data_IF_600089918723
#
_entry.id   IF_600089918723
#
_cell.length_a   1.000
_cell.length_b   1.000
_cell.length_c   1.000
_cell.angle_alpha   90.00
_cell.angle_beta   90.00
_cell.angle_gamma   90.00
#
_symmetry.space_group_name_H-M   'P 1'
#
loop_
_entity.id
_entity.type
_entity.pdbx_description
1 polymer ?
#
# COMPACT_ATOMS: atom_id res chain seq x y z
N UNK A 1 4.84 -1.14 -51.67
CA UNK A 1 3.85 -0.66 -51.04
C UNK A 1 3.30 -1.73 -50.53
N UNK A 2 3.69 -1.79 -48.51
CA UNK A 2 3.33 -2.91 -47.36
C UNK A 2 2.76 -1.76 -47.34
N UNK A 3 1.17 -3.03 -46.96
CA UNK A 3 0.41 -2.43 -46.22
C UNK A 3 0.49 -2.44 -44.67
N UNK A 4 0.18 -1.15 -44.02
CA UNK A 4 -0.13 -0.53 -42.84
C UNK A 4 -1.57 -0.91 -42.37
N UNK A 5 -1.69 -2.51 -42.17
CA UNK A 5 -2.50 -2.95 -41.00
C UNK A 5 -2.33 -2.27 -39.33
N UNK A 6 -3.38 -1.38 -39.61
CA UNK A 6 -3.88 -0.61 -38.51
C UNK A 6 -4.21 -1.44 -37.93
N UNK A 7 -3.28 -2.34 -37.02
CA UNK A 7 -3.87 -2.94 -35.48
C UNK A 7 -4.84 -2.04 -34.66
N UNK A 8 -5.79 -0.97 -35.22
CA UNK A 8 -6.51 -0.49 -34.31
C UNK A 8 -7.68 -1.62 -33.50
N UNK A 9 -6.21 -2.04 -31.95
CA UNK A 9 -6.81 -2.31 -31.18
C UNK A 9 -7.84 -1.26 -30.55
N UNK A 10 -9.55 -1.78 -30.31
CA UNK A 10 -10.63 -1.42 -29.91
C UNK A 10 -10.29 -1.54 -28.18
N UNK A 11 -9.82 -0.21 -27.54
CA UNK A 11 -9.78 0.01 -26.26
C UNK A 11 -11.30 -0.31 -25.74
N UNK A 12 -11.28 -1.32 -25.45
CA UNK A 12 -13.01 -1.63 -24.46
C UNK A 12 -12.82 -0.45 -23.35
N UNK A 13 -14.03 1.10 -23.30
CA UNK A 13 -13.66 1.78 -22.33
C UNK A 13 -14.44 1.15 -21.26
N UNK A 14 -13.78 0.41 -20.32
CA UNK A 14 -14.60 0.46 -19.03
C UNK A 14 -14.55 0.93 -18.52
N UNK A 15 -15.84 1.28 -17.82
CA UNK A 15 -16.55 2.56 -16.53
C UNK A 15 -15.98 1.74 -15.18
N UNK A 16 -14.84 2.21 -14.15
CA UNK A 16 -15.00 1.91 -13.21
C UNK A 16 -15.19 2.76 -12.01
N UNK A 17 -16.43 2.56 -11.14
CA UNK A 17 -16.81 3.43 -9.95
C UNK A 17 -16.10 3.12 -8.78
N UNK A 18 -15.52 3.76 -8.43
CA UNK A 18 -14.87 3.63 -6.78
C UNK A 18 -15.69 4.39 -6.05
N UNK A 19 -15.78 3.88 -4.78
CA UNK A 19 -16.04 4.34 -3.06
C UNK A 19 -14.81 4.21 -2.26
N UNK A 20 -14.81 5.55 -2.00
CA UNK A 20 -13.68 6.23 -1.29
C UNK A 20 -13.82 6.55 -0.06
N UNK A 21 -12.82 6.63 0.82
CA UNK A 21 -13.12 7.25 2.25
C UNK A 21 -13.63 8.98 1.73
N UNK A 22 -15.13 9.27 2.62
CA UNK A 22 -15.07 10.38 2.01
C UNK A 22 -15.68 11.05 0.27
N UNK A 23 -14.94 10.37 -0.39
CA UNK A 23 -15.74 10.68 -2.26
C UNK A 23 -15.97 9.26 -3.02
N UNK A 24 -16.74 9.60 -4.16
CA UNK A 24 -16.76 8.70 -5.12
C UNK A 24 -15.90 9.31 -6.41
N UNK A 25 -15.61 8.19 -6.80
CA UNK A 25 -14.67 8.92 -7.96
C UNK A 25 -15.10 7.67 -9.38
N UNK A 26 -15.31 8.11 -10.58
CA UNK A 26 -15.79 7.33 -11.70
C UNK A 26 -14.87 7.44 -12.81
N UNK A 27 -14.42 6.60 -13.54
CA UNK A 27 -13.03 6.51 -14.20
C UNK A 27 -13.47 5.77 -15.28
N UNK A 28 -12.97 6.66 -16.86
CA UNK A 28 -13.09 5.91 -17.81
C UNK A 28 -11.99 5.51 -18.46
N UNK A 29 -11.83 4.30 -18.14
CA UNK A 29 -9.76 3.69 -18.65
C UNK A 29 -10.02 3.56 -19.73
N UNK A 30 -8.54 4.32 -20.36
CA UNK A 30 -7.95 4.27 -21.64
C UNK A 30 -6.66 3.35 -21.13
N UNK A 31 -5.93 3.28 -22.03
CA UNK A 31 -4.97 2.78 -22.11
C UNK A 31 -3.69 3.01 -21.38
N UNK A 32 -3.48 4.56 -21.24
CA UNK A 32 -2.47 5.39 -20.61
C UNK A 32 -2.84 5.43 -18.65
N UNK A 33 -4.50 5.78 -18.66
CA UNK A 33 -4.92 5.41 -17.75
C UNK A 33 -4.40 4.00 -16.93
N UNK A 34 -4.73 3.30 -17.34
CA UNK A 34 -4.53 1.55 -16.74
C UNK A 34 -3.35 1.45 -16.71
N UNK A 35 -2.01 1.97 -17.87
CA UNK A 35 -0.80 1.67 -17.31
C UNK A 35 -0.19 2.60 -15.85
N UNK A 36 -0.46 3.63 -16.18
CA UNK A 36 -0.58 4.42 -15.02
C UNK A 36 -0.66 3.89 -13.66
N UNK A 37 -2.27 3.51 -13.61
CA UNK A 37 -2.74 2.88 -12.15
C UNK A 37 -2.09 1.37 -12.20
N UNK A 38 -1.80 0.75 -12.94
CA UNK A 38 -0.81 -0.49 -13.09
C UNK A 38 0.76 -0.05 -12.23
N UNK A 39 0.84 0.79 -12.46
CA UNK A 39 2.72 1.35 -11.96
C UNK A 39 2.50 1.62 -10.62
N UNK A 40 1.35 2.38 -10.49
CA UNK A 40 1.33 3.30 -9.02
C UNK A 40 0.41 2.02 -7.98
N UNK A 41 -0.21 0.64 -8.81
CA UNK A 41 -0.68 -0.41 -7.90
C UNK A 41 0.41 -1.47 -7.71
N UNK A 42 1.97 -1.39 -8.27
CA UNK A 42 2.90 -2.11 -7.73
C UNK A 42 3.75 -2.01 -7.11
N UNK A 43 3.93 -0.27 -6.98
CA UNK A 43 4.67 0.64 -6.40
C UNK A 43 4.30 0.71 -4.56
N UNK A 44 2.62 0.65 -4.50
CA UNK A 44 2.11 0.64 -3.01
C UNK A 44 1.98 -0.81 -2.84
N UNK A 45 1.53 -1.93 -3.79
CA UNK A 45 1.59 -3.26 -3.03
C UNK A 45 2.58 -3.88 -2.63
N UNK A 46 4.14 -3.45 -3.30
CA UNK A 46 5.32 -3.35 -2.38
C UNK A 46 6.03 -2.43 -1.57
N UNK A 47 5.27 -1.70 -1.12
CA UNK A 47 5.56 -0.52 0.02
C UNK A 47 4.99 -0.30 1.05
N UNK A 48 3.59 -0.40 0.90
CA UNK A 48 2.07 -0.42 1.81
C UNK A 48 2.06 -1.66 2.19
N UNK A 49 2.38 -3.07 1.75
CA UNK A 49 2.36 -4.26 2.20
C UNK A 49 3.56 -4.83 2.70
N UNK A 50 3.97 -3.61 3.52
CA UNK A 50 4.90 -3.59 4.42
C UNK A 50 4.58 -4.95 5.24
N UNK A 51 4.86 -5.91 6.09
CA UNK A 51 4.97 -6.33 6.60
C UNK A 51 4.25 -5.95 7.80
N UNK A 52 2.79 -6.28 8.46
CA UNK A 52 2.55 -5.96 9.77
C UNK A 52 3.89 -6.02 10.52
N UNK A 53 4.02 -4.83 11.05
CA UNK A 53 5.17 -4.70 12.37
C UNK A 53 4.71 -5.40 13.25
N UNK A 54 5.05 -6.38 13.56
CA UNK A 54 4.52 -7.29 14.46
C UNK A 54 5.28 -6.88 16.05
N UNK A 55 4.17 -6.38 16.80
CA UNK A 55 4.57 -5.49 18.09
C UNK A 55 5.80 -5.30 18.76
N UNK A 56 6.85 -6.44 18.14
CA UNK A 56 8.32 -5.96 18.79
C UNK A 56 9.28 -5.88 17.23
N UNK A 57 8.95 -6.26 16.25
CA UNK A 57 10.10 -6.30 15.12
C UNK A 57 9.73 -5.21 13.96
N UNK A 58 10.93 -4.71 13.07
CA UNK A 58 10.63 -3.77 12.17
C UNK A 58 10.72 -2.55 12.38
N UNK A 59 11.93 -1.98 11.54
CA UNK A 59 12.41 -0.70 11.36
C UNK A 59 11.46 0.42 11.12
N UNK A 60 10.99 1.47 12.06
CA UNK A 60 10.80 2.52 12.37
C UNK A 60 11.20 3.70 10.88
N UNK A 61 12.41 3.46 10.87
CA UNK A 61 12.48 4.39 10.50
C UNK A 61 13.09 4.00 8.77
N UNK A 62 12.99 2.71 8.82
CA UNK A 62 13.01 1.93 7.56
C UNK A 62 11.63 1.95 6.76
N UNK A 63 10.38 1.90 7.82
CA UNK A 63 9.27 2.23 7.82
C UNK A 63 8.50 3.45 7.07
N UNK A 64 9.28 4.68 7.32
CA UNK A 64 8.65 5.99 7.11
C UNK A 64 9.59 6.61 5.87
N UNK A 65 10.42 6.22 5.69
CA UNK A 65 11.79 5.99 4.49
C UNK A 65 11.05 5.45 3.29
N UNK A 66 10.47 4.28 3.64
CA UNK A 66 9.65 3.53 2.77
C UNK A 66 8.32 4.34 2.39
N UNK A 67 7.80 4.75 2.91
CA UNK A 67 6.50 5.40 2.74
C UNK A 67 6.92 7.06 2.04
N UNK A 68 7.86 7.45 2.65
CA UNK A 68 7.73 9.06 2.17
C UNK A 68 8.79 8.36 0.24
N UNK A 69 9.38 7.63 0.13
CA UNK A 69 9.92 7.38 -1.22
C UNK A 69 8.59 6.74 -1.76
N UNK A 70 7.36 5.91 -1.43
CA UNK A 70 6.43 5.96 -2.08
C UNK A 70 5.46 7.65 -2.43
N UNK A 71 5.91 8.28 -1.27
CA UNK A 71 4.61 9.52 -2.17
C UNK A 71 5.37 10.43 -3.16
N UNK A 72 6.93 10.08 -2.83
CA UNK A 72 7.94 11.18 -4.38
C UNK A 72 6.95 10.50 -5.04
N UNK A 73 7.95 8.87 -5.13
CA UNK A 73 7.19 8.21 -6.81
C UNK A 73 5.84 8.59 -7.09
N UNK A 74 4.89 8.83 -6.14
CA UNK A 74 3.55 9.34 -6.83
C UNK A 74 3.46 10.49 -7.23
N UNK A 75 4.24 11.23 -6.47
CA UNK A 75 4.03 12.99 -7.07
C UNK A 75 5.02 12.98 -8.39
N UNK A 76 5.91 12.34 -8.55
CA UNK A 76 6.87 12.64 -10.22
C UNK A 76 6.50 12.72 -11.04
N UNK A 77 5.04 11.37 -11.34
CA UNK A 77 4.05 11.75 -12.27
C UNK A 77 3.16 12.71 -12.65
N UNK A 78 3.08 13.72 -11.80
CA UNK A 78 2.04 14.89 -11.17
C UNK A 78 2.72 16.13 -11.60
N UNK A 79 3.74 16.09 -11.43
CA UNK A 79 4.56 17.35 -11.53
C UNK A 79 5.89 17.17 -13.26
N UNK A 80 5.36 16.20 -13.82
CA UNK A 80 6.42 15.67 -14.80
C UNK A 80 5.29 16.55 -16.55
N UNK A 81 6.08 17.51 -17.14
CA UNK A 81 5.50 18.41 -18.34
C UNK A 81 4.78 17.27 -19.25
N UNK A 82 5.34 16.13 -19.21
CA UNK A 82 4.52 15.01 -20.22
C UNK A 82 3.25 14.42 -19.57
N UNK A 83 3.09 15.00 -18.11
CA UNK A 83 1.80 13.76 -17.86
C UNK A 83 0.23 13.98 -18.55
N UNK A 84 -0.38 13.37 -18.85
CA UNK A 84 -1.66 14.01 -19.97
C UNK A 84 -2.66 14.60 -19.28
N UNK A 85 -3.14 15.55 -20.15
CA UNK A 85 -4.45 16.89 -19.17
C UNK A 85 -5.76 15.90 -18.67
N UNK A 86 -6.07 15.97 -17.64
CA UNK A 86 -7.25 15.19 -16.83
C UNK A 86 -8.24 15.27 -18.35
N UNK A 87 -8.80 13.79 -18.28
CA UNK A 87 -9.81 13.38 -19.09
C UNK A 87 -11.16 14.54 -19.19
N UNK A 88 -11.82 14.71 -20.21
CA UNK A 88 -12.98 15.28 -20.30
C UNK A 88 -14.05 15.04 -19.58
N UNK A 89 -14.18 13.71 -18.96
CA UNK A 89 -15.10 13.21 -18.81
C UNK A 89 -15.04 11.88 -17.87
N UNK A 90 -15.08 11.78 -16.21
CA UNK A 90 -14.81 10.91 -15.52
C UNK A 90 -13.47 11.43 -14.70
N UNK A 91 -13.24 10.70 -13.84
CA UNK A 91 -11.63 10.91 -13.00
C UNK A 91 -10.62 10.92 -13.37
N UNK A 92 -9.90 11.31 -13.33
CA UNK A 92 -8.14 10.87 -13.53
C UNK A 92 -8.08 10.07 -12.54
N UNK A 93 -6.52 8.81 -13.02
CA UNK A 93 -5.80 7.97 -11.87
C UNK A 93 -5.11 9.52 -11.44
N UNK A 94 -4.30 10.49 -11.89
CA UNK A 94 -3.75 11.41 -11.02
C UNK A 94 -4.07 12.37 -9.76
N UNK A 95 -6.08 12.32 -10.24
CA UNK A 95 -6.77 12.59 -8.94
C UNK A 95 -6.81 11.74 -7.95
N UNK A 96 -6.98 10.81 -8.02
CA UNK A 96 -7.22 9.64 -7.18
C UNK A 96 -5.92 9.42 -5.97
N UNK A 97 -4.39 9.62 -7.14
CA UNK A 97 -3.07 9.90 -6.58
C UNK A 97 -3.01 10.76 -5.40
N UNK A 98 -3.07 12.16 -5.97
CA UNK A 98 -3.75 13.39 -5.10
C UNK A 98 -4.39 13.13 -4.01
N UNK A 99 -5.65 12.64 -3.45
CA UNK A 99 -6.22 12.25 -2.46
C UNK A 99 -5.00 10.77 -1.82
N UNK A 100 -4.86 10.34 -2.31
CA UNK A 100 -3.73 9.54 -1.12
C UNK A 100 -2.66 9.89 -0.61
N UNK A 101 -1.71 11.19 -1.73
CA UNK A 101 -1.14 11.72 -1.37
C UNK A 101 -1.35 12.97 -0.16
N UNK A 102 -2.26 13.81 -0.05
CA UNK A 102 -2.80 14.60 0.71
C UNK A 102 -3.71 14.40 1.96
N UNK A 103 -4.99 13.14 1.70
CA UNK A 103 -5.18 12.79 2.81
C UNK A 103 -4.43 11.44 3.51
N UNK A 104 -4.18 10.86 2.91
CA UNK A 104 -3.63 9.50 4.00
C UNK A 104 -1.79 9.66 4.08
N UNK A 105 -0.53 10.04 3.08
CA UNK A 105 0.22 9.85 3.20
C UNK A 105 1.04 11.27 3.09
N UNK A 106 0.69 12.41 3.48
CA UNK A 106 1.82 13.95 3.81
C UNK A 106 1.01 13.88 5.42
N UNK A 107 -0.41 13.73 5.89
CA UNK A 107 -0.52 14.15 7.43
C UNK A 107 -0.26 12.96 8.25
N UNK A 108 0.29 11.74 8.07
CA UNK A 108 1.36 10.56 8.53
C UNK A 108 2.90 10.90 8.72
N UNK A 109 3.22 11.61 7.37
CA UNK A 109 4.31 11.70 7.69
C UNK A 109 5.12 13.12 7.64
N UNK A 110 3.98 14.09 7.95
CA UNK A 110 4.22 15.24 8.80
C UNK A 110 3.96 15.33 10.04
N UNK A 111 3.78 14.26 10.72
CA UNK A 111 3.59 13.95 12.26
C UNK A 111 4.84 13.38 12.84
N UNK A 112 5.06 12.26 11.71
CA UNK A 112 5.91 11.09 13.02
C UNK A 112 7.23 11.26 12.05
N UNK A 113 7.86 11.97 11.09
CA UNK A 113 9.20 12.27 10.32
C UNK A 113 10.02 12.80 11.61
N UNK A 114 9.05 13.84 12.22
CA UNK A 114 9.91 14.87 12.66
C UNK A 114 10.15 14.32 13.88
N UNK A 115 8.89 13.98 14.73
CA UNK A 115 8.83 13.28 16.21
C UNK A 115 10.54 11.96 16.34
N UNK A 116 10.06 11.63 15.72
CA UNK A 116 11.09 10.38 15.06
C UNK A 116 12.17 10.85 15.38
N UNK A 117 12.40 11.63 14.42
CA UNK A 117 14.19 12.29 14.00
C UNK A 117 14.36 13.04 15.44
N UNK A 118 13.72 13.82 16.27
CA UNK A 118 14.00 14.34 17.41
C UNK A 118 14.52 13.33 18.48
N UNK A 119 13.69 11.91 18.31
CA UNK A 119 14.32 11.26 19.72
C UNK A 119 15.35 10.54 19.45
N UNK A 120 15.93 10.40 17.62
CA UNK A 120 17.13 9.54 17.44
C UNK A 120 18.26 10.87 17.50
N UNK A 121 18.12 11.82 17.22
CA UNK A 121 18.92 12.88 17.23
C UNK A 121 19.38 13.05 19.32
N UNK A 122 18.08 13.43 20.08
CA UNK A 122 18.49 13.39 21.43
C UNK A 122 18.97 11.99 22.56
N UNK A 123 18.35 10.80 21.73
CA UNK A 123 18.73 9.41 22.34
C UNK A 123 20.00 8.72 20.96
N UNK A 124 21.01 9.06 20.69
CA UNK A 124 21.74 8.52 19.86
C UNK A 124 22.09 6.75 19.73
N UNK A 125 22.08 6.47 21.10
CA UNK A 125 22.69 5.60 21.96
C UNK A 125 20.91 4.44 22.26
N UNK A 126 20.04 4.88 22.39
CA UNK A 126 18.61 4.22 22.48
C UNK A 126 18.02 3.63 21.10
N UNK A 127 17.50 2.40 21.30
CA UNK A 127 16.70 2.39 20.00
C UNK A 127 15.70 2.44 20.10
N UNK A 128 14.51 2.46 18.74
CA UNK A 128 13.60 2.65 18.86
C UNK A 128 12.81 2.14 19.98
N UNK A 129 12.75 0.99 19.95
CA UNK A 129 11.85 0.62 21.16
C UNK A 129 11.71 1.13 22.23
N UNK A 130 12.54 1.87 22.35
CA UNK A 130 12.45 2.52 23.73
C UNK A 130 11.96 4.48 23.58
N UNK A 131 11.27 4.23 22.40
CA UNK A 131 10.71 5.63 22.01
C UNK A 131 9.38 5.50 22.64
N UNK A 132 9.20 6.54 23.26
CA UNK A 132 7.53 6.81 24.05
C UNK A 132 6.67 6.90 22.95
N UNK A 133 6.55 6.98 21.81
CA UNK A 133 6.01 7.56 21.00
C UNK A 133 5.41 5.80 19.97
N UNK A 134 6.60 4.92 20.47
CA UNK A 134 6.05 3.78 19.81
C UNK A 134 5.03 2.76 19.40
N UNK A 135 4.59 3.11 20.12
CA UNK A 135 2.96 2.09 20.30
C UNK A 135 1.93 2.87 19.78
N UNK A 136 1.94 4.43 19.61
CA UNK A 136 1.31 5.42 19.18
C UNK A 136 1.67 5.30 17.42
N UNK A 137 3.09 5.40 17.42
CA UNK A 137 3.25 5.43 15.30
C UNK A 137 2.97 4.06 15.40
N UNK A 138 3.10 2.61 15.88
CA UNK A 138 2.42 1.52 15.19
C UNK A 138 0.69 1.39 14.89
N UNK A 139 0.19 1.95 16.01
CA UNK A 139 -1.25 2.20 15.69
C UNK A 139 -1.25 2.81 14.64
N UNK A 140 -1.23 4.15 14.33
CA UNK A 140 -1.28 5.28 13.26
C UNK A 140 -1.05 4.81 11.76
N UNK A 141 0.17 3.66 12.02
CA UNK A 141 0.65 2.65 11.04
C UNK A 141 -0.63 1.62 10.50
N UNK A 142 -0.77 0.91 11.67
CA UNK A 142 -2.28 0.31 11.14
C UNK A 142 -3.27 0.70 10.17
N UNK A 143 -3.67 2.42 10.88
CA UNK A 143 -4.93 2.77 10.12
C UNK A 143 -4.58 3.61 8.53
N UNK A 144 -3.59 4.05 8.93
CA UNK A 144 -3.47 4.65 7.64
C UNK A 144 -2.97 3.09 6.89
N UNK A 145 -2.66 2.12 6.68
CA UNK A 145 -2.23 1.03 5.96
C UNK A 145 -3.99 0.36 5.87
N UNK A 146 -4.81 0.45 6.91
CA UNK A 146 -6.59 0.41 6.55
C UNK A 146 -7.33 1.42 5.87
N UNK A 147 -6.88 2.84 5.26
CA UNK A 147 -6.76 3.73 5.12
C UNK A 147 -6.99 3.62 3.42
N UNK A 148 -5.76 3.49 3.19
CA UNK A 148 -4.74 3.10 2.03
C UNK A 148 -5.51 1.93 1.16
N UNK A 149 -5.95 1.00 1.49
CA UNK A 149 -6.71 -0.22 1.02
C UNK A 149 -7.43 -0.41 0.13
N UNK A 150 -8.59 0.81 0.20
CA UNK A 150 -9.53 1.33 -0.72
C UNK A 150 -8.95 1.70 -2.11
N UNK A 151 -7.85 2.50 -2.01
CA UNK A 151 -7.28 3.67 -2.53
C UNK A 151 -6.67 2.18 -3.38
N UNK A 152 -5.30 1.05 -2.90
CA UNK A 152 -4.73 0.59 -3.75
C UNK A 152 -5.53 -0.64 -4.63
N UNK A 153 -6.81 -1.12 -3.99
CA UNK A 153 -7.54 -2.14 -4.58
C UNK A 153 -8.44 -1.26 -5.80
N UNK A 154 -8.53 0.22 -5.68
CA UNK A 154 -9.51 1.08 -6.73
C UNK A 154 -8.23 1.26 -7.98
N UNK A 155 -6.64 1.46 -7.47
CA UNK A 155 -5.59 1.28 -8.66
C UNK A 155 -5.70 0.31 -9.20
N UNK A 156 -5.71 -1.01 -8.75
CA UNK A 156 -5.70 -2.26 -9.25
C UNK A 156 -7.21 -2.55 -10.43
N UNK A 157 -8.58 -2.39 -9.88
CA UNK A 157 -9.23 -2.27 -10.77
C UNK A 157 -9.46 -1.12 -11.81
N UNK A 158 -8.99 0.18 -11.81
CA UNK A 158 -8.65 1.07 -12.94
C UNK A 158 -7.32 0.26 -13.96
N UNK A 159 -6.24 -0.42 -13.19
CA UNK A 159 -5.64 -1.19 -14.29
C UNK A 159 -6.08 -2.29 -15.10
N UNK A 160 -7.18 -2.68 -14.54
CA UNK A 160 -7.55 -4.19 -14.88
C UNK A 160 -6.60 -5.25 -14.45
N UNK A 161 -6.39 -4.81 -13.57
CA UNK A 161 -5.94 -6.49 -12.55
C UNK A 161 -7.06 -7.42 -12.40
N UNK A 162 -6.78 -8.51 -12.33
CA UNK A 162 -8.06 -9.52 -11.64
C UNK A 162 -7.91 -9.76 -10.04
N UNK A 163 -9.02 -9.37 -9.50
CA UNK A 163 -9.08 -9.29 -7.72
C UNK A 163 -7.93 -9.13 -7.62
N UNK A 164 -7.67 -7.76 -7.39
CA UNK A 164 -6.13 -7.01 -6.98
C UNK A 164 -5.99 -6.80 -5.43
N UNK A 165 -7.17 -7.21 -4.88
CA UNK A 165 -7.46 -7.22 -3.28
C UNK A 165 -6.43 -8.52 -2.92
N UNK A 166 -6.56 -9.65 -3.48
CA UNK A 166 -5.62 -10.76 -3.30
C UNK A 166 -3.75 -10.47 -3.53
N UNK A 167 -3.36 -9.33 -4.10
CA UNK A 167 -1.99 -9.12 -3.70
C UNK A 167 -2.18 -8.50 -1.79
N UNK A 168 -2.98 -8.17 -1.46
CA UNK A 168 -2.95 -7.39 -0.27
C UNK A 168 -3.25 -8.02 1.22
N UNK A 169 -3.93 -9.74 0.39
CA UNK A 169 -4.36 -10.24 1.93
C UNK A 169 -3.25 -11.02 2.16
N UNK A 170 -2.00 -11.42 1.85
CA UNK A 170 -0.94 -12.56 2.24
C UNK A 170 -0.39 -12.07 3.65
N UNK A 171 -0.39 -10.67 4.06
CA UNK A 171 -0.31 -10.15 5.34
C UNK A 171 -1.03 -10.37 6.46
N UNK A 172 -2.16 -11.21 6.37
CA UNK A 172 -3.03 -11.96 7.54
C UNK A 172 -3.12 -13.53 7.63
N UNK A 173 -1.82 -14.02 7.37
CA UNK A 173 -1.48 -15.64 6.75
C UNK A 173 -0.77 -15.47 8.43
N UNK A 174 -0.60 -14.69 9.03
CA UNK A 174 0.34 -15.22 9.79
C UNK A 174 -0.08 -14.98 11.38
N UNK A 175 -1.30 -14.65 11.07
CA UNK A 175 -1.69 -13.88 13.06
C UNK A 175 -2.68 -14.99 13.34
N UNK A 176 -3.23 -16.32 12.33
CA UNK A 176 -3.68 -17.14 13.14
C UNK A 176 -3.32 -18.83 12.95
N UNK A 177 -2.35 -18.32 12.43
CA UNK A 177 -1.24 -19.79 12.45
C UNK A 177 -0.63 -20.31 13.78
N UNK A 178 -0.41 -19.05 14.92
CA UNK A 178 0.30 -19.23 15.92
C UNK A 178 -0.84 -20.07 17.44
N UNK A 179 -2.12 -19.64 16.84
CA UNK A 179 -3.15 -20.02 17.97
C UNK A 179 -3.81 -21.15 18.01
N UNK A 180 -3.89 -21.94 16.79
CA UNK A 180 -4.02 -23.63 17.13
C UNK A 180 -3.47 -24.46 16.54
N UNK A 181 -2.70 -25.24 17.58
CA UNK A 181 -2.76 -26.35 18.36
C UNK A 181 -1.25 -27.06 17.32
N UNK A 182 -0.13 -26.81 18.63
CA UNK A 182 0.91 -28.08 18.20
C UNK A 182 0.46 -29.54 19.11
N UNK A 183 -0.64 -30.45 18.53
CA UNK A 183 -0.88 -31.38 19.49
C UNK A 183 0.29 -32.11 20.47
N UNK A 184 0.22 -31.52 21.70
CA UNK A 184 1.61 -32.51 22.26
C UNK A 184 1.43 -34.20 22.49
N UNK A 185 2.39 -34.69 21.29
CA UNK A 185 2.51 -36.13 21.46
C UNK A 185 3.12 -36.03 22.52
N UNK A 186 2.05 -36.86 23.57
CA UNK A 186 1.89 -37.64 24.89
C UNK A 186 2.71 -39.02 24.46
N UNK A 187 3.94 -39.16 24.75
CA UNK A 187 4.58 -40.61 24.45
C UNK A 187 3.83 -41.46 25.67
N UNK A 188 3.48 -42.51 25.72
CA UNK A 188 3.14 -43.20 26.48
C UNK A 188 4.55 -44.13 27.22
N UNK A 189 4.92 -44.11 28.26
CA UNK A 189 5.77 -44.61 28.91
C UNK A 189 5.58 -46.41 29.21
N UNK A 190 6.24 -47.17 28.14
CA UNK A 190 6.11 -48.26 28.12
C UNK A 190 7.16 -48.98 29.23
N UNK A 191 6.27 -49.03 30.55
CA UNK A 191 7.01 -49.73 31.50
C UNK A 191 6.40 -51.30 31.04
N UNK A 192 7.15 -52.18 32.28
CA UNK A 192 7.01 -53.32 32.29
C UNK A 192 8.02 -54.38 31.74
N UNK A 193 8.34 -55.90 32.70
CA UNK A 193 8.88 -55.78 33.51
C UNK A 193 9.79 -57.33 33.26
N UNK A 194 10.13 -57.52 34.47
CA UNK A 194 10.77 -58.78 34.67
C UNK A 194 12.71 -58.83 34.00
#
# INVERSE_FOLDING_TARGET
MLGADVYRKSVQLTEVRLVLPGSEMTFRTNTDMRQAALRMFFQAATRVATRPLDDGSGNLRETLTSLKTLFDMYREPLESEGSPPPPTEGDSVHELVLDILNFELAPFLAVWHPRLRAFEEAHPEMDETAWPDNAEFRRSLRELQQNLRPYIIGLGEIAGIRDPERHLRRSAWHTTQHADGVPEQNTPRRSTPT
#
